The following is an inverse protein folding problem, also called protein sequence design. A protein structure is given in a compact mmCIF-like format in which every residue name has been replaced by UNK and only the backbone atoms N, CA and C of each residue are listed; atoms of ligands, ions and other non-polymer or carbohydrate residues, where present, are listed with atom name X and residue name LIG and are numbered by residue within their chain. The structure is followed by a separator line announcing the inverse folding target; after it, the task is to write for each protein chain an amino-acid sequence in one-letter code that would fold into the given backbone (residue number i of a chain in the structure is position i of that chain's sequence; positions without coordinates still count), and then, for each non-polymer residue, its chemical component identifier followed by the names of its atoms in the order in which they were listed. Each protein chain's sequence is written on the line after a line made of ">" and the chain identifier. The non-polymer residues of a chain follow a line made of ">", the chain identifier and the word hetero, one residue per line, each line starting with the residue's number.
data_IF_834143035680
#
_entry.id   IF_834143035680
#
_cell.length_a   1.000
_cell.length_b   1.000
_cell.length_c   1.000
_cell.angle_alpha   90.00
_cell.angle_beta   90.00
_cell.angle_gamma   90.00
#
_symmetry.space_group_name_H-M   'P 1'
#
loop_
_entity.id
_entity.type
_entity.pdbx_description
1 polymer ?
#
# COMPACT_ATOMS: atom_id res chain seq x y z
N UNK A 1 89.57 -69.53 -22.05
CA UNK A 1 88.50 -68.21 -22.62
C UNK A 1 87.35 -69.11 -22.95
N UNK A 2 86.21 -69.47 -22.14
CA UNK A 2 85.10 -69.70 -22.73
C UNK A 2 84.59 -68.98 -23.77
N UNK A 3 84.81 -69.96 -24.93
CA UNK A 3 84.10 -69.22 -26.23
C UNK A 3 82.54 -69.36 -26.57
N UNK A 4 81.53 -68.52 -26.52
CA UNK A 4 80.42 -68.74 -26.60
C UNK A 4 80.19 -69.17 -27.99
N UNK A 5 79.03 -69.90 -27.58
CA UNK A 5 78.61 -71.15 -28.90
C UNK A 5 77.80 -70.10 -29.72
N UNK A 6 77.70 -70.31 -31.19
CA UNK A 6 76.79 -69.46 -31.76
C UNK A 6 75.16 -69.40 -31.58
N UNK A 7 74.56 -70.42 -31.11
CA UNK A 7 73.23 -70.58 -30.34
C UNK A 7 73.07 -69.43 -29.26
N UNK A 8 74.39 -69.70 -28.56
CA UNK A 8 73.84 -68.88 -27.10
C UNK A 8 74.35 -67.51 -27.30
N UNK A 9 74.94 -67.01 -28.57
CA UNK A 9 75.29 -65.18 -29.33
C UNK A 9 74.03 -65.08 -29.43
N UNK A 10 73.25 -65.90 -30.21
CA UNK A 10 72.20 -65.56 -31.08
C UNK A 10 70.74 -65.73 -29.90
N UNK A 11 70.71 -66.41 -28.99
CA UNK A 11 69.92 -66.22 -27.08
C UNK A 11 70.05 -65.15 -27.07
N UNK A 12 71.32 -64.56 -26.61
CA UNK A 12 71.51 -63.35 -25.66
C UNK A 12 71.05 -61.99 -26.55
N UNK A 13 71.32 -62.13 -27.97
CA UNK A 13 70.52 -61.39 -29.14
C UNK A 13 69.37 -60.86 -29.26
N UNK A 14 68.33 -62.23 -29.57
CA UNK A 14 67.05 -62.33 -29.00
C UNK A 14 66.69 -61.41 -28.21
N UNK A 15 66.94 -62.26 -26.80
CA UNK A 15 67.01 -61.83 -24.97
C UNK A 15 66.86 -60.47 -25.34
N UNK A 16 68.37 -59.37 -25.59
CA UNK A 16 68.36 -58.11 -25.91
C UNK A 16 67.51 -57.76 -26.52
N UNK A 17 67.05 -57.94 -28.10
CA UNK A 17 65.92 -57.20 -28.62
C UNK A 17 64.75 -57.07 -27.98
N UNK A 18 64.34 -58.21 -27.52
CA UNK A 18 63.29 -58.60 -26.64
C UNK A 18 62.65 -57.79 -25.46
N UNK A 19 63.94 -57.39 -24.45
CA UNK A 19 63.67 -56.78 -23.52
C UNK A 19 63.85 -55.35 -24.22
N UNK A 20 64.89 -54.99 -25.57
CA UNK A 20 64.73 -53.45 -25.38
C UNK A 20 63.22 -53.31 -26.50
N UNK A 21 62.74 -54.40 -26.57
CA UNK A 21 61.12 -53.79 -27.24
C UNK A 21 60.32 -53.35 -26.25
N UNK A 22 60.34 -54.61 -25.32
CA UNK A 22 59.41 -54.07 -24.03
C UNK A 22 60.18 -52.84 -23.31
N UNK A 23 60.68 -52.47 -23.01
CA UNK A 23 61.33 -51.33 -22.75
C UNK A 23 60.75 -50.08 -23.50
N UNK A 24 61.02 -50.16 -24.53
CA UNK A 24 60.05 -49.04 -25.90
C UNK A 24 58.54 -49.00 -25.59
N UNK A 25 57.92 -50.13 -25.44
CA UNK A 25 57.07 -50.12 -24.82
C UNK A 25 56.15 -49.89 -23.63
N UNK A 26 57.21 -50.42 -22.92
CA UNK A 26 56.90 -49.63 -21.32
C UNK A 26 57.55 -47.95 -21.27
N UNK A 27 58.12 -47.58 -21.89
CA UNK A 27 57.99 -46.04 -22.07
C UNK A 27 56.96 -45.36 -22.95
N UNK A 28 56.81 -46.15 -23.83
CA UNK A 28 55.82 -45.92 -24.86
C UNK A 28 54.12 -45.56 -23.71
N UNK A 29 53.81 -46.62 -23.34
CA UNK A 29 52.72 -46.67 -22.14
C UNK A 29 53.12 -45.56 -21.36
N UNK A 30 54.36 -45.43 -20.59
CA UNK A 30 54.40 -44.43 -19.15
C UNK A 30 54.00 -42.91 -19.82
N UNK A 31 54.55 -43.08 -21.40
CA UNK A 31 54.30 -41.40 -22.26
C UNK A 31 52.61 -40.98 -22.25
N UNK A 32 52.49 -42.34 -22.51
CA UNK A 32 50.59 -42.06 -22.79
C UNK A 32 49.76 -41.87 -21.73
N UNK A 33 50.32 -42.28 -20.55
CA UNK A 33 49.91 -42.42 -19.48
C UNK A 33 50.23 -41.12 -18.80
N UNK A 34 51.23 -40.45 -18.61
CA UNK A 34 51.78 -38.94 -18.18
C UNK A 34 50.61 -38.32 -18.83
N UNK A 35 50.26 -38.21 -20.47
CA UNK A 35 49.83 -37.32 -21.47
C UNK A 35 48.35 -37.26 -21.20
N UNK A 36 48.13 -38.67 -20.99
CA UNK A 36 46.71 -39.03 -20.41
C UNK A 36 46.25 -38.55 -18.87
N UNK A 37 47.26 -38.52 -18.13
CA UNK A 37 47.25 -38.27 -16.58
C UNK A 37 47.23 -36.55 -16.48
N UNK A 38 48.41 -35.95 -17.66
CA UNK A 38 47.97 -33.96 -17.99
C UNK A 38 47.37 -33.65 -18.33
N UNK A 39 46.01 -34.13 -19.81
CA UNK A 39 44.70 -34.10 -19.92
C UNK A 39 43.74 -33.99 -18.69
N UNK A 40 44.13 -35.44 -17.90
CA UNK A 40 42.64 -35.56 -16.83
C UNK A 40 42.67 -33.98 -16.20
N UNK A 41 44.23 -33.91 -15.60
CA UNK A 41 44.48 -32.57 -14.78
C UNK A 41 44.05 -31.44 -15.32
N UNK A 42 44.51 -30.95 -16.48
CA UNK A 42 43.88 -30.06 -17.53
C UNK A 42 42.38 -29.67 -17.60
N UNK A 43 41.22 -30.85 -17.74
CA UNK A 43 40.17 -31.14 -18.25
C UNK A 43 39.83 -30.87 -16.51
N UNK A 44 39.92 -31.50 -15.69
CA UNK A 44 39.71 -31.25 -14.11
C UNK A 44 39.62 -29.86 -13.38
N UNK A 45 40.85 -28.87 -13.91
CA UNK A 45 40.97 -27.56 -13.46
C UNK A 45 39.83 -26.77 -14.40
N UNK A 46 39.89 -26.88 -15.60
CA UNK A 46 38.91 -26.56 -16.43
C UNK A 46 37.35 -26.20 -15.96
N UNK A 47 36.92 -27.70 -15.21
CA UNK A 47 36.04 -28.08 -14.60
C UNK A 47 35.55 -27.37 -13.24
N UNK A 48 36.83 -27.32 -12.31
CA UNK A 48 36.81 -26.61 -11.41
C UNK A 48 36.85 -25.31 -11.49
N UNK A 49 37.14 -24.46 -12.10
CA UNK A 49 37.01 -23.16 -12.64
C UNK A 49 35.50 -22.70 -12.78
N UNK A 50 35.27 -23.67 -13.27
CA UNK A 50 33.43 -23.47 -14.14
C UNK A 50 32.30 -23.43 -12.90
N UNK A 51 33.07 -24.62 -12.25
CA UNK A 51 32.42 -24.83 -10.98
C UNK A 51 32.30 -23.87 -9.85
N UNK A 52 33.34 -23.29 -9.86
CA UNK A 52 33.62 -21.64 -9.31
C UNK A 52 33.03 -20.73 -9.61
N UNK A 53 32.65 -20.45 -10.91
CA UNK A 53 32.39 -19.46 -12.09
C UNK A 53 30.39 -19.46 -11.80
N UNK A 54 30.27 -20.90 -11.95
CA UNK A 54 28.94 -21.02 -11.54
C UNK A 54 28.09 -21.00 -9.86
N UNK A 55 28.89 -20.80 -8.98
CA UNK A 55 29.15 -20.81 -7.61
C UNK A 55 28.50 -19.72 -7.31
N UNK A 56 29.65 -18.45 -7.90
CA UNK A 56 29.76 -16.95 -7.90
C UNK A 56 28.10 -16.57 -8.61
N UNK A 57 28.17 -16.74 -9.61
CA UNK A 57 26.74 -16.53 -10.47
C UNK A 57 25.76 -17.06 -9.38
N UNK A 58 25.92 -18.21 -8.88
CA UNK A 58 24.65 -18.75 -7.59
C UNK A 58 24.33 -17.57 -6.64
N UNK A 59 25.06 -17.31 -6.07
CA UNK A 59 25.05 -16.66 -4.73
C UNK A 59 25.27 -14.85 -5.07
N UNK A 60 25.32 -14.35 -6.55
CA UNK A 60 25.27 -13.26 -6.93
C UNK A 60 23.84 -13.25 -7.39
N UNK A 61 22.95 -14.52 -7.63
CA UNK A 61 21.75 -14.55 -8.17
C UNK A 61 20.94 -14.51 -6.85
N UNK A 62 21.76 -15.00 -5.87
CA UNK A 62 21.09 -15.07 -4.41
C UNK A 62 21.07 -13.88 -3.67
N UNK A 63 21.96 -13.05 -4.21
CA UNK A 63 22.01 -11.58 -3.56
C UNK A 63 21.15 -10.74 -3.74
N UNK A 64 20.85 -10.93 -5.48
CA UNK A 64 19.62 -10.09 -6.06
C UNK A 64 18.12 -10.55 -5.50
N UNK A 65 18.55 -11.87 -5.43
CA UNK A 65 16.66 -12.45 -5.00
C UNK A 65 16.36 -11.97 -3.70
N UNK A 66 17.65 -11.98 -2.69
CA UNK A 66 17.12 -11.06 -1.14
C UNK A 66 17.20 -9.38 -1.55
N UNK A 67 18.07 -8.68 -2.54
CA UNK A 67 17.83 -7.72 -1.94
C UNK A 67 16.61 -6.65 -3.63
N UNK A 68 16.37 -7.57 -4.14
CA UNK A 68 16.04 -6.59 -5.46
C UNK A 68 14.78 -7.57 -6.37
N UNK A 69 13.97 -8.38 -5.48
CA UNK A 69 12.76 -9.45 -6.11
C UNK A 69 11.94 -8.67 -7.39
N UNK A 70 12.34 -7.63 -8.12
CA UNK A 70 12.00 -7.34 -9.84
C UNK A 70 12.48 -7.67 -10.36
N UNK A 71 14.31 -7.85 -10.27
CA UNK A 71 14.54 -7.87 -11.13
C UNK A 71 14.78 -9.78 -12.18
N UNK A 72 14.51 -10.11 -11.24
CA UNK A 72 14.21 -11.77 -11.97
C UNK A 72 13.12 -12.07 -12.74
N UNK A 73 11.67 -10.93 -12.80
CA UNK A 73 10.78 -11.56 -13.54
C UNK A 73 9.90 -12.25 -12.51
N UNK A 74 9.88 -12.90 -11.93
CA UNK A 74 9.23 -13.76 -11.35
C UNK A 74 8.39 -12.40 -10.28
N UNK A 75 7.24 -11.92 -10.77
CA UNK A 75 6.55 -11.31 -10.09
C UNK A 75 6.02 -12.15 -9.08
N UNK A 76 6.77 -11.80 -7.66
CA UNK A 76 6.42 -12.50 -6.61
C UNK A 76 5.56 -11.77 -5.70
N UNK A 77 4.94 -10.61 -6.21
CA UNK A 77 3.93 -9.65 -6.15
C UNK A 77 3.07 -9.02 -7.47
N UNK A 78 2.96 -9.53 -8.57
CA UNK A 78 1.83 -8.82 -9.07
C UNK A 78 0.62 -9.16 -8.26
N UNK A 79 0.86 -8.09 -7.23
CA UNK A 79 -0.90 -7.08 -7.20
C UNK A 79 -1.51 -6.80 -8.58
N UNK A 80 -2.45 -7.97 -8.48
CA UNK A 80 -3.58 -7.16 -9.35
C UNK A 80 -3.81 -6.20 -9.09
N UNK A 81 -3.94 -5.05 -10.36
CA UNK A 81 -3.65 -3.76 -10.35
C UNK A 81 -4.53 -2.50 -9.15
N UNK A 82 -5.05 -3.51 -8.26
CA UNK A 82 -6.34 -3.33 -7.05
C UNK A 82 -5.68 -3.97 -5.62
N UNK A 83 -4.27 -4.08 -5.53
CA UNK A 83 -3.85 -4.43 -4.01
C UNK A 83 -2.88 -3.80 -3.54
N UNK A 84 -2.99 -2.90 -2.81
CA UNK A 84 -1.71 -2.44 -2.22
C UNK A 84 -1.02 -3.49 -1.02
N UNK A 85 0.18 -3.13 -1.27
CA UNK A 85 0.57 -4.37 0.48
C UNK A 85 0.72 -2.74 1.50
N UNK A 86 0.19 -2.76 2.20
CA UNK A 86 -0.35 -1.95 3.31
C UNK A 86 0.59 -2.60 4.63
N UNK A 87 1.85 -2.31 4.91
CA UNK A 87 2.62 -2.62 5.99
C UNK A 87 1.75 -2.32 7.01
N UNK A 88 1.55 -3.41 7.95
CA UNK A 88 0.96 -4.02 9.43
C UNK A 88 1.29 -2.11 10.16
N UNK A 89 1.93 -1.60 10.36
CA UNK A 89 2.27 -0.19 10.83
C UNK A 89 1.63 1.03 10.46
N UNK A 90 1.37 0.78 9.01
CA UNK A 90 0.25 1.77 8.10
C UNK A 90 -1.00 1.40 8.62
N UNK A 91 -1.27 0.65 8.43
CA UNK A 91 -2.58 -0.16 8.70
C UNK A 91 -3.28 0.69 10.54
N UNK A 92 -2.20 0.06 11.29
CA UNK A 92 -2.48 0.79 12.35
C UNK A 92 -2.69 2.67 12.45
N UNK A 93 -1.60 3.29 11.63
CA UNK A 93 -1.84 5.04 11.79
C UNK A 93 -3.04 4.87 11.36
N UNK A 94 -3.38 4.46 9.83
CA UNK A 94 -4.24 4.39 9.36
C UNK A 94 -5.84 4.91 10.27
N UNK A 95 -5.71 3.54 10.62
CA UNK A 95 -6.89 3.05 11.83
C UNK A 95 -7.27 4.12 13.12
N UNK A 96 -5.91 4.58 13.65
CA UNK A 96 -5.38 5.86 14.43
C UNK A 96 -5.96 6.78 14.19
N UNK A 97 -5.63 7.64 12.81
CA UNK A 97 -6.06 8.76 12.37
C UNK A 97 -7.31 8.49 12.41
N UNK A 98 -8.23 7.72 11.58
CA UNK A 98 -9.74 7.16 11.13
C UNK A 98 -10.41 7.58 12.66
N UNK A 99 -9.66 6.88 13.44
CA UNK A 99 -10.89 6.86 14.84
C UNK A 99 -10.25 8.60 15.46
N UNK A 100 -9.44 8.91 15.39
CA UNK A 100 -9.25 10.54 15.61
C UNK A 100 -10.09 11.64 14.88
N UNK A 101 -9.85 11.52 13.70
CA UNK A 101 -10.77 12.17 12.33
C UNK A 101 -12.18 11.61 12.98
N UNK A 102 -12.47 10.80 13.37
CA UNK A 102 -13.97 10.33 13.41
C UNK A 102 -14.33 11.15 15.06
N UNK A 103 -13.85 11.03 15.95
CA UNK A 103 -13.76 11.46 17.39
C UNK A 103 -13.71 13.13 16.88
N UNK A 104 -12.90 13.72 15.83
CA UNK A 104 -12.78 15.29 15.78
C UNK A 104 -13.79 15.94 14.66
N UNK A 105 -14.76 14.13 13.86
CA UNK A 105 -15.78 14.98 12.95
C UNK A 105 -17.21 15.07 14.32
N UNK A 106 -16.65 14.18 15.10
CA UNK A 106 -17.81 14.00 16.19
C UNK A 106 -17.89 15.14 17.33
N UNK A 107 -16.55 15.81 17.21
CA UNK A 107 -16.73 17.15 17.90
C UNK A 107 -16.93 18.43 16.99
N UNK A 108 -16.25 18.42 15.29
CA UNK A 108 -16.43 19.22 14.74
C UNK A 108 -17.94 19.01 13.73
N UNK A 109 -19.01 18.14 14.22
CA UNK A 109 -20.11 18.56 15.00
C UNK A 109 -20.43 19.74 15.71
N UNK A 110 -19.57 20.79 15.51
CA UNK A 110 -20.70 22.23 15.52
C UNK A 110 -21.68 21.89 15.00
N UNK A 111 -22.81 21.98 15.70
CA UNK A 111 -23.82 21.31 15.63
C UNK A 111 -24.59 21.98 14.48
N UNK A 112 -25.16 21.51 13.67
CA UNK A 112 -25.80 22.36 13.28
C UNK A 112 -26.93 23.53 13.58
N UNK A 113 -27.36 24.43 13.39
CA UNK A 113 -27.19 25.15 14.53
C UNK A 113 -29.40 24.60 14.58
N UNK A 114 -29.62 23.68 13.98
CA UNK A 114 -30.82 22.74 13.75
C UNK A 114 -30.43 21.53 14.74
N UNK A 115 -29.78 21.19 14.53
CA UNK A 115 -29.36 19.64 16.00
C UNK A 115 -29.49 20.16 17.34
N UNK A 116 -29.64 21.86 17.54
CA UNK A 116 -30.03 21.84 19.28
C UNK A 116 -31.60 21.49 19.50
N UNK A 117 -31.69 20.84 20.70
CA UNK A 117 -32.98 20.12 21.07
C UNK A 117 -34.65 20.88 21.22
N UNK A 118 -33.44 21.94 21.57
CA UNK A 118 -34.65 23.68 21.98
C UNK A 118 -34.09 25.07 21.52
N UNK A 119 -34.49 25.72 20.64
CA UNK A 119 -33.79 27.18 20.24
C UNK A 119 -34.94 28.14 19.73
N UNK A 120 -34.65 29.12 20.08
CA UNK A 120 -35.78 30.27 20.02
C UNK A 120 -35.35 30.94 18.21
N UNK A 121 -36.38 31.27 17.52
CA UNK A 121 -35.92 31.96 16.53
C UNK A 121 -37.37 33.43 16.23
N UNK A 122 -37.01 34.34 15.41
CA UNK A 122 -38.01 35.34 15.25
C UNK A 122 -38.76 34.86 13.94
N UNK A 123 -40.05 34.73 14.02
CA UNK A 123 -41.10 34.29 12.98
C UNK A 123 -41.16 35.73 11.99
N UNK A 124 -41.00 35.98 11.20
CA UNK A 124 -41.63 37.28 10.15
C UNK A 124 -42.83 37.25 10.06
N UNK A 125 -43.35 35.98 9.76
CA UNK A 125 -44.90 35.78 8.87
C UNK A 125 -44.95 34.51 8.38
N UNK A 126 -46.19 34.55 7.89
CA UNK A 126 -46.59 32.90 7.42
C UNK A 126 -47.54 33.35 6.46
N UNK A 127 -46.95 33.40 4.79
CA UNK A 127 -47.48 34.07 3.63
C UNK A 127 -47.63 32.38 2.53
N UNK A 128 -48.64 33.28 2.26
CA UNK A 128 -49.35 31.53 1.04
C UNK A 128 -49.17 32.36 -0.02
N UNK A 129 -48.61 32.99 -0.73
CA UNK A 129 -48.25 33.41 -2.19
C UNK A 129 -47.05 33.64 -2.37
N UNK A 130 -46.37 33.60 -1.41
CA UNK A 130 -44.61 34.12 -1.36
C UNK A 130 -44.17 32.52 -1.30
N UNK A 131 -43.92 32.10 -1.94
CA UNK A 131 -42.84 30.45 -2.44
C UNK A 131 -41.41 30.92 -2.38
N UNK A 132 -40.96 32.11 -2.69
CA UNK A 132 -39.71 32.42 -2.59
C UNK A 132 -38.51 31.90 -1.85
N UNK A 133 -37.60 30.93 -1.90
CA UNK A 133 -36.75 30.32 -0.82
C UNK A 133 -35.64 31.61 -1.00
N UNK A 134 -35.90 32.36 0.30
CA UNK A 134 -35.14 33.10 0.88
C UNK A 134 -33.20 32.42 1.13
N UNK A 135 -33.15 31.19 1.36
CA UNK A 135 -31.98 31.00 1.48
C UNK A 135 -31.86 29.29 0.66
N UNK A 136 -30.70 29.12 0.86
CA UNK A 136 -30.27 27.77 -0.06
C UNK A 136 -30.32 26.65 1.55
N UNK A 137 -30.82 25.54 0.70
CA UNK A 137 -31.04 24.28 1.62
C UNK A 137 -30.05 23.84 2.69
N UNK A 138 -28.41 24.45 2.53
CA UNK A 138 -27.62 23.95 3.26
C UNK A 138 -27.32 25.10 4.47
N UNK A 139 -27.96 27.06 3.86
CA UNK A 139 -27.93 27.79 5.11
C UNK A 139 -29.44 28.27 5.53
N UNK A 140 -29.44 27.36 7.19
CA UNK A 140 -30.26 27.62 8.14
C UNK A 140 -30.59 28.15 8.91
N UNK A 141 -30.19 29.74 8.61
CA UNK A 141 -30.38 31.24 9.31
C UNK A 141 -31.80 31.28 8.87
N UNK A 142 -32.72 30.95 8.01
CA UNK A 142 -34.10 31.49 7.61
C UNK A 142 -34.51 29.32 7.40
N UNK A 143 -35.33 29.27 7.90
CA UNK A 143 -36.03 27.94 8.27
C UNK A 143 -37.49 28.33 7.53
N UNK A 144 -37.56 27.64 6.21
CA UNK A 144 -38.94 27.90 5.36
C UNK A 144 -39.80 27.06 5.72
N UNK A 145 -41.12 26.18 6.29
CA UNK A 145 -41.87 25.34 6.41
C UNK A 145 -42.94 25.18 6.12
N UNK A 146 -43.22 24.49 5.61
CA UNK A 146 -45.19 24.43 4.80
C UNK A 146 -45.27 24.13 6.43
N UNK A 147 -46.94 24.66 6.79
CA UNK A 147 -48.13 24.50 7.27
C UNK A 147 -49.40 24.91 6.84
N UNK A 148 -49.84 23.96 6.28
CA UNK A 148 -51.48 24.26 5.99
C UNK A 148 -51.44 25.04 5.06
N UNK A 149 -50.64 24.82 3.95
CA UNK A 149 -50.28 25.65 2.63
C UNK A 149 -49.70 26.95 2.63
N UNK A 150 -49.12 27.53 4.10
CA UNK A 150 -48.35 28.56 4.30
C UNK A 150 -46.94 28.16 4.57
N UNK A 151 -45.82 29.24 3.72
CA UNK A 151 -44.78 29.03 3.45
C UNK A 151 -44.31 30.25 5.40
N UNK A 152 -43.52 29.62 6.13
CA UNK A 152 -43.20 29.91 7.62
C UNK A 152 -41.96 30.89 6.77
N UNK A 153 -41.42 31.95 7.70
CA UNK A 153 -40.00 32.55 7.06
C UNK A 153 -39.86 32.65 8.87
N UNK A 154 -38.96 32.36 9.35
CA UNK A 154 -37.85 32.54 10.68
C UNK A 154 -36.69 32.90 10.56
N UNK A 155 -36.07 33.84 11.31
CA UNK A 155 -34.89 34.36 11.03
C UNK A 155 -34.45 34.36 11.96
N UNK A 156 -32.76 33.51 11.90
CA UNK A 156 -32.26 33.34 13.51
C UNK A 156 -32.42 32.35 13.93
N UNK A 157 -31.30 32.17 15.27
CA UNK A 157 -31.58 30.95 15.63
C UNK A 157 -30.83 31.38 17.46
N UNK A 158 -31.50 31.12 18.10
CA UNK A 158 -30.55 31.83 19.68
C UNK A 158 -31.22 30.44 20.58
N UNK A 159 -30.16 30.60 21.53
CA UNK A 159 -30.34 29.78 22.99
C UNK A 159 -31.46 30.41 23.83
N UNK A 160 -31.08 31.57 23.91
CA UNK A 160 -32.33 32.08 24.85
C UNK A 160 -33.49 33.18 24.19
N UNK A 161 -34.31 33.26 24.83
CA UNK A 161 -35.82 34.43 24.41
C UNK A 161 -35.28 35.76 24.66
N UNK A 162 -34.46 36.06 25.29
CA UNK A 162 -34.31 37.67 25.36
C UNK A 162 -33.25 37.65 24.00
N UNK A 163 -32.34 37.52 23.86
CA UNK A 163 -31.34 37.13 22.27
C UNK A 163 -32.69 37.23 21.16
N UNK A 164 -33.23 36.20 21.20
CA UNK A 164 -34.56 36.72 20.19
C UNK A 164 -35.37 37.81 19.97
N UNK A 165 -35.63 38.14 21.08
CA UNK A 165 -36.17 39.62 21.47
C UNK A 165 -35.80 40.54 21.24
N UNK A 166 -34.22 41.05 21.29
CA UNK A 166 -33.88 41.99 20.48
C UNK A 166 -33.63 41.88 19.39
N UNK A 167 -33.56 40.89 18.68
CA UNK A 167 -33.87 40.68 16.62
C UNK A 167 -35.45 40.72 16.90
N UNK A 168 -36.20 40.52 17.24
CA UNK A 168 -37.49 40.80 16.95
C UNK A 168 -38.02 42.48 16.92
N UNK A 169 -37.31 43.18 17.82
CA UNK A 169 -37.04 44.78 17.79
C UNK A 169 -36.87 45.26 16.60
N UNK A 170 -35.23 44.35 16.51
CA UNK A 170 -35.08 45.33 15.21
C UNK A 170 -35.79 44.97 14.09
N UNK A 171 -35.96 43.89 13.94
CA UNK A 171 -37.12 43.26 12.55
C UNK A 171 -38.45 44.09 12.28
N UNK A 172 -39.00 44.51 13.62
CA UNK A 172 -40.04 44.78 13.84
C UNK A 172 -39.98 46.81 13.51
N UNK A 173 -38.63 47.29 13.69
CA UNK A 173 -38.49 48.68 13.24
C UNK A 173 -38.41 48.61 11.49
N UNK A 174 -37.85 47.33 11.22
CA UNK A 174 -37.80 47.03 9.49
C UNK A 174 -39.23 46.72 8.80
N UNK A 175 -40.24 46.91 9.48
CA UNK A 175 -41.60 47.10 8.89
C UNK A 175 -42.67 45.35 9.12
N UNK A 176 -41.93 44.46 9.58
CA UNK A 176 -42.22 43.33 10.33
C UNK A 176 -43.28 43.11 11.66
N UNK A 177 -43.95 44.35 11.17
CA UNK A 177 -45.15 44.38 12.72
C UNK A 177 -45.61 43.42 13.38
N UNK A 178 -45.92 42.07 12.99
CA UNK A 178 -46.50 40.77 13.67
C UNK A 178 -45.15 39.61 13.68
N UNK A 179 -44.31 40.23 13.60
CA UNK A 179 -42.63 39.39 13.86
C UNK A 179 -42.85 39.12 15.62
N UNK A 180 -42.81 37.71 15.73
CA UNK A 180 -43.00 37.19 17.14
C UNK A 180 -42.00 35.74 17.25
N UNK A 181 -40.97 35.87 18.36
CA UNK A 181 -40.16 35.08 19.02
C UNK A 181 -41.26 33.75 19.36
N UNK A 182 -40.29 32.44 18.65
CA UNK A 182 -41.37 31.40 18.61
C UNK A 182 -39.74 30.24 19.49
N UNK A 183 -40.45 29.68 20.38
CA UNK A 183 -39.62 28.24 20.53
C UNK A 183 -39.97 27.28 19.56
N UNK A 184 -38.59 26.49 19.24
CA UNK A 184 -38.71 25.71 18.79
C UNK A 184 -38.35 24.15 19.46
N UNK A 185 -38.92 23.16 19.92
CA UNK A 185 -38.12 21.83 20.45
C UNK A 185 -38.16 20.37 19.29
N UNK A 186 -36.97 19.49 18.89
CA UNK A 186 -36.63 18.82 18.39
C UNK A 186 -37.16 19.43 16.54
N UNK A 187 -37.59 21.01 16.49
CA UNK A 187 -37.96 21.06 15.05
C UNK A 187 -39.02 21.83 14.98
N UNK A 188 -40.30 21.40 15.93
CA UNK A 188 -41.35 21.65 16.06
C UNK A 188 -41.91 22.84 17.04
N UNK A 189 -42.35 23.63 16.44
CA UNK A 189 -42.76 24.76 17.35
C UNK A 189 -43.47 24.96 18.31
N UNK A 190 -43.52 24.80 19.42
CA UNK A 190 -43.79 24.85 20.99
C UNK A 190 -44.65 25.57 20.66
N UNK A 191 -45.97 25.62 20.85
CA UNK A 191 -47.49 26.76 20.92
C UNK A 191 -46.53 27.32 22.58
N UNK A 192 -46.82 28.43 23.10
CA UNK A 192 -46.28 29.43 23.93
C UNK A 192 -47.96 29.42 24.26
N UNK A 193 -48.25 28.71 25.66
CA UNK A 193 -49.55 29.27 26.08
C UNK A 193 -49.42 30.59 26.65
N UNK A 194 -49.64 31.56 25.85
CA UNK A 194 -50.44 32.99 26.24
C UNK A 194 -51.78 33.11 26.68
#
# INVERSE_FOLDING_TARGET
>A
MPVLTEEELQKLKDKASKAEKNLKATQANQKQLQEDVEDAKTKKKGFLIGFIICLVLLIISLVIFFNSPETLGIETNSLAADEVVVKKSEIENYKASIAQLEKDLAAQHTSHPLDLNAFYAVQLGAFKKFNTRLSSDSYNIVRNANYQDFNLFTLGVFETEAEAEELRKVVKQLNFKDAFVGKYENGERVDAQF
#
